data_IF_060430812758
#
_entry.id   IF_060430812758
#
_cell.length_a   1.000
_cell.length_b   1.000
_cell.length_c   1.000
_cell.angle_alpha   90.00
_cell.angle_beta   90.00
_cell.angle_gamma   90.00
#
_symmetry.space_group_name_H-M   'P 1'
#
loop_
_entity.id
_entity.type
_entity.pdbx_description
1 polymer ?
#
# COMPACT_ATOMS: atom_id res chain seq x y z
N UNK A 1 -5.14 13.46 -20.91
CA UNK A 1 -4.90 11.97 -19.79
C UNK A 1 -5.94 11.43 -19.21
N UNK A 2 -5.92 10.39 -19.22
CA UNK A 2 -6.68 9.35 -18.81
C UNK A 2 -6.80 9.02 -16.96
N UNK A 3 -7.83 8.70 -16.09
CA UNK A 3 -7.60 8.51 -15.40
C UNK A 3 -8.53 7.23 -14.33
N UNK A 4 -8.17 6.64 -13.00
CA UNK A 4 -9.52 5.82 -12.69
C UNK A 4 -10.57 6.03 -11.97
N UNK A 5 -11.95 5.73 -12.55
CA UNK A 5 -12.79 5.81 -12.46
C UNK A 5 -12.95 5.14 -10.76
N UNK A 6 -12.96 6.23 -9.97
CA UNK A 6 -12.70 4.93 -8.47
C UNK A 6 -14.20 4.12 -8.02
N UNK A 7 -15.02 4.95 -8.00
CA UNK A 7 -16.32 3.93 -8.04
C UNK A 7 -16.65 2.52 -8.84
N UNK A 8 -16.04 2.35 -9.77
CA UNK A 8 -15.63 1.44 -10.77
C UNK A 8 -14.88 -0.09 -9.66
N UNK A 9 -13.92 0.64 -9.13
CA UNK A 9 -12.66 -0.31 -8.22
C UNK A 9 -12.76 -0.81 -7.02
N UNK A 10 -12.62 -2.42 -6.84
CA UNK A 10 -13.39 -2.42 -5.62
C UNK A 10 -11.56 -3.58 -5.18
N UNK A 11 -11.37 -3.45 -4.07
CA UNK A 11 -10.20 -3.58 -3.10
C UNK A 11 -10.24 -5.18 -3.56
N UNK A 12 -9.26 -5.31 -3.95
CA UNK A 12 -8.47 -7.07 -4.68
C UNK A 12 -8.85 -7.04 -6.48
N UNK A 13 -9.17 -5.39 -6.65
CA UNK A 13 -8.61 -5.65 -7.83
C UNK A 13 -6.95 -5.48 -8.35
N UNK A 14 -6.86 -6.19 -9.10
CA UNK A 14 -5.58 -6.12 -9.71
C UNK A 14 -5.34 -5.40 -11.26
N UNK A 15 -4.71 -4.49 -10.99
CA UNK A 15 -4.66 -3.29 -11.93
C UNK A 15 -3.15 -3.72 -13.29
N UNK A 16 -3.20 -3.80 -14.14
CA UNK A 16 -2.43 -4.14 -15.21
C UNK A 16 -1.72 -3.10 -15.57
N UNK A 17 -0.83 -2.36 -15.99
CA UNK A 17 -0.68 -1.51 -16.12
C UNK A 17 0.58 -1.00 -17.66
N UNK A 18 0.96 -0.35 -18.62
CA UNK A 18 1.78 0.07 -19.23
C UNK A 18 2.65 1.49 -18.82
N UNK A 19 3.46 1.22 -17.96
CA UNK A 19 4.41 1.99 -17.50
C UNK A 19 5.51 3.17 -18.70
N UNK A 20 5.98 4.12 -18.43
CA UNK A 20 6.24 4.40 -19.57
C UNK A 20 7.84 4.51 -19.43
N UNK A 21 8.57 4.39 -18.45
CA UNK A 21 9.54 4.55 -17.93
C UNK A 21 10.76 3.58 -18.87
N UNK A 22 12.00 2.96 -18.69
CA UNK A 22 12.67 2.52 -19.15
C UNK A 22 13.00 1.09 -18.80
N UNK A 23 12.81 1.01 -17.59
CA UNK A 23 12.51 -0.38 -16.96
C UNK A 23 10.82 -1.43 -17.69
N UNK A 24 10.08 -0.44 -17.90
CA UNK A 24 8.96 -0.71 -18.30
C UNK A 24 8.72 -1.06 -20.13
N UNK A 25 9.95 -0.41 -20.84
CA UNK A 25 9.88 -0.98 -22.18
C UNK A 25 10.53 -2.20 -22.00
N UNK A 26 11.77 -2.49 -21.60
CA UNK A 26 12.38 -3.52 -21.15
C UNK A 26 11.56 -4.91 -20.88
N UNK A 27 10.94 -4.83 -20.12
CA UNK A 27 9.97 -5.36 -19.33
C UNK A 27 8.77 -5.93 -20.44
N UNK A 28 7.90 -4.90 -21.56
CA UNK A 28 7.18 -5.06 -22.14
C UNK A 28 7.91 -5.84 -23.16
N UNK A 29 8.94 -5.39 -23.77
CA UNK A 29 9.55 -6.31 -25.08
C UNK A 29 10.12 -7.87 -24.57
N UNK A 30 10.24 -7.87 -23.32
CA UNK A 30 10.58 -9.10 -23.03
C UNK A 30 9.24 -10.19 -22.48
N UNK A 31 8.47 -9.55 -22.26
CA UNK A 31 7.13 -10.54 -21.78
C UNK A 31 6.42 -11.15 -22.93
N UNK A 32 6.24 -10.00 -24.24
CA UNK A 32 5.46 -10.13 -25.20
C UNK A 32 3.98 -9.81 -24.74
N UNK A 33 3.95 -8.67 -24.19
CA UNK A 33 3.04 -8.27 -23.43
C UNK A 33 2.75 -6.64 -23.29
N UNK A 34 1.50 -6.05 -23.24
CA UNK A 34 0.90 -4.99 -23.27
C UNK A 34 1.51 -4.14 -22.04
N UNK A 35 1.41 -5.18 -20.83
CA UNK A 35 1.35 -4.44 -19.42
C UNK A 35 3.28 -4.81 -18.86
N UNK A 36 3.42 -4.00 -18.42
CA UNK A 36 5.12 -4.55 -17.80
C UNK A 36 4.78 -4.48 -16.06
N UNK A 37 3.58 -3.57 -15.43
CA UNK A 37 3.48 -3.05 -13.79
C UNK A 37 2.17 -4.38 -13.59
N UNK A 38 2.19 -4.39 -12.47
CA UNK A 38 0.73 -5.61 -11.76
C UNK A 38 0.74 -4.19 -10.12
N UNK A 39 -0.11 -4.13 -9.91
CA UNK A 39 -0.59 -3.17 -8.82
C UNK A 39 -1.99 -4.19 -8.23
N UNK A 40 -1.89 -3.94 -7.10
CA UNK A 40 -3.07 -4.58 -6.17
C UNK A 40 -3.68 -3.64 -5.69
N UNK A 41 -4.98 -3.41 -5.65
CA UNK A 41 -5.94 -2.10 -5.15
C UNK A 41 -6.43 -2.68 -4.24
N UNK A 42 -6.43 -1.84 -2.90
CA UNK A 42 -6.63 -2.22 -1.61
C UNK A 42 -7.89 -1.52 -1.11
N UNK A 43 -7.98 -0.61 -1.70
CA UNK A 43 -9.44 0.10 -1.46
C UNK A 43 -9.35 1.29 -0.87
N UNK A 44 -10.36 2.08 -1.04
CA UNK A 44 -10.64 3.76 -0.64
C UNK A 44 -9.28 4.56 -1.01
N UNK A 45 -9.34 4.41 -2.72
CA UNK A 45 -8.31 5.07 -3.57
C UNK A 45 -6.71 4.83 -3.08
N UNK A 46 -6.50 3.80 -2.27
CA UNK A 46 -5.09 3.12 -2.02
C UNK A 46 -4.77 2.17 -3.07
N UNK A 47 -3.47 1.82 -3.37
CA UNK A 47 -2.99 0.73 -3.92
C UNK A 47 -1.28 0.00 -2.97
N UNK A 48 -1.34 -1.53 -3.22
CA UNK A 48 0.31 -1.88 -2.90
C UNK A 48 0.94 -2.80 -4.29
N UNK A 49 1.89 -1.72 -4.65
CA UNK A 49 2.98 -2.65 -5.99
C UNK A 49 4.08 -2.69 -5.15
N UNK A 50 5.39 -3.02 -5.88
CA UNK A 50 6.95 -3.18 -5.79
C UNK A 50 7.29 -2.22 -7.40
N UNK A 51 7.98 -1.46 -7.08
CA UNK A 51 8.63 -1.00 -8.02
C UNK A 51 10.21 -0.46 -7.64
N UNK A 52 10.77 0.06 -8.52
CA UNK A 52 12.33 0.33 -8.13
C UNK A 52 12.63 0.67 -6.61
N UNK A 53 11.67 1.73 -6.32
CA UNK A 53 11.84 2.06 -4.64
C UNK A 53 11.32 0.56 -3.64
N UNK A 54 11.24 0.02 -4.40
CA UNK A 54 10.75 -1.67 -3.11
C UNK A 54 9.16 -1.61 -2.98
N UNK A 55 8.15 -2.13 -2.27
CA UNK A 55 7.34 -2.36 -1.86
C UNK A 55 6.93 -1.27 -1.00
N UNK A 56 5.51 -0.50 -1.59
CA UNK A 56 5.24 0.25 -0.96
C UNK A 56 3.43 0.60 -1.32
N UNK A 57 2.96 1.16 -0.59
CA UNK A 57 1.21 2.11 -0.87
C UNK A 57 1.40 3.69 -1.50
N UNK A 58 0.35 3.62 -2.83
CA UNK A 58 -0.07 4.86 -3.33
C UNK A 58 -1.05 5.05 -2.98
N UNK A 59 -1.76 5.90 -3.99
CA UNK A 59 -2.97 6.38 -4.17
C UNK A 59 -3.27 6.80 -5.63
N UNK A 60 -4.35 6.11 -6.39
CA UNK A 60 -4.49 5.60 -7.40
C UNK A 60 -5.00 6.89 -8.17
N UNK A 61 -5.29 7.67 -7.35
CA UNK A 61 -5.64 9.29 -8.66
C UNK A 61 -4.47 10.27 -9.00
N UNK A 62 -2.96 9.72 -8.17
CA UNK A 62 -1.86 9.66 -8.83
C UNK A 62 -1.44 8.67 -10.02
N UNK A 63 -2.53 8.06 -10.40
CA UNK A 63 -2.14 7.52 -11.42
C UNK A 63 -2.96 7.88 -13.04
N UNK A 64 -2.12 8.74 -13.83
CA UNK A 64 -2.54 9.11 -15.05
C UNK A 64 -1.93 8.13 -16.08
N UNK A 65 -2.56 8.08 -17.45
CA UNK A 65 -2.14 7.38 -18.89
C UNK A 65 -2.61 7.83 -19.41
N UNK A 66 -1.75 7.97 -20.61
CA UNK A 66 -2.08 8.88 -22.34
C UNK A 66 -3.25 7.81 -22.89
N UNK A 67 -2.83 6.54 -22.54
CA UNK A 67 -3.83 5.88 -23.98
C UNK A 67 -5.04 4.71 -22.98
N UNK A 68 -6.29 4.32 -23.12
CA UNK A 68 -7.19 3.57 -21.94
C UNK A 68 -6.45 2.37 -22.23
N UNK A 69 -6.02 2.01 -23.45
CA UNK A 69 -5.20 0.52 -23.62
C UNK A 69 -4.29 0.16 -22.52
N UNK A 70 -3.62 1.18 -22.36
CA UNK A 70 -2.14 1.00 -21.07
C UNK A 70 -2.61 0.57 -20.06
N UNK A 71 -3.90 0.21 -19.80
CA UNK A 71 -4.47 -0.08 -18.10
C UNK A 71 -5.29 -1.27 -18.80
N UNK A 72 -5.74 -2.55 -17.66
CA UNK A 72 -6.55 -2.97 -17.88
C UNK A 72 -6.46 -3.52 -16.14
N UNK A 73 -7.80 -3.32 -15.99
CA UNK A 73 -8.32 -3.77 -14.46
C UNK A 73 -9.16 -5.35 -14.36
N UNK A 74 -8.60 -6.05 -13.65
CA UNK A 74 -9.08 -7.98 -13.30
C UNK A 74 -9.44 -8.29 -11.79
N UNK A 75 -10.24 -8.48 -12.12
CA UNK A 75 -11.39 -8.46 -10.60
C UNK A 75 -11.11 -10.32 -10.29
N UNK A 76 -10.57 -10.35 -9.02
CA UNK A 76 -10.81 -12.34 -8.57
C UNK A 76 -12.04 -12.42 -8.42
N UNK A 77 -12.92 -13.80 -9.17
CA UNK A 77 -13.96 -14.21 -9.16
C UNK A 77 -14.36 -14.29 -7.56
N UNK A 78 -13.06 -15.12 -6.71
CA UNK A 78 -13.61 -15.06 -5.61
C UNK A 78 -13.11 -14.47 -3.98
N UNK A 79 -13.88 -13.24 -4.02
CA UNK A 79 -13.78 -12.35 -2.85
C UNK A 79 -13.77 -12.28 -1.45
N UNK A 80 -14.17 -13.60 -0.90
CA UNK A 80 -13.43 -14.15 0.13
C UNK A 80 -11.86 -14.63 0.16
N UNK A 81 -10.87 -14.18 -0.57
CA UNK A 81 -9.08 -14.29 -0.64
C UNK A 81 -8.84 -12.84 -0.42
N UNK A 82 -9.59 -12.04 -1.01
CA UNK A 82 -9.41 -10.18 -0.95
C UNK A 82 -8.83 -9.59 0.59
N UNK A 83 -9.37 -10.11 1.67
CA UNK A 83 -9.09 -9.52 3.01
C UNK A 83 -7.60 -9.98 3.47
N UNK A 84 -7.23 -11.43 3.17
CA UNK A 84 -5.92 -12.32 3.43
C UNK A 84 -4.84 -11.92 2.14
N UNK A 85 -5.25 -11.74 1.04
CA UNK A 85 -4.36 -10.93 0.19
C UNK A 85 -3.82 -9.59 0.23
N UNK A 86 -4.94 -8.80 0.67
CA UNK A 86 -4.33 -7.52 0.92
C UNK A 86 -3.70 -7.38 2.26
N UNK A 87 -3.72 -8.19 3.54
CA UNK A 87 -3.25 -8.53 4.53
C UNK A 87 -1.25 -8.79 3.96
N UNK A 88 -1.56 -9.81 3.48
CA UNK A 88 0.36 -9.97 3.19
C UNK A 88 0.72 -8.51 1.72
N UNK A 89 -0.35 -8.44 1.24
CA UNK A 89 0.79 -6.95 0.28
C UNK A 89 1.29 -5.84 1.50
N UNK A 90 0.38 -5.76 2.71
CA UNK A 90 0.67 -4.64 3.67
C UNK A 90 1.91 -5.06 4.44
N UNK A 91 1.95 -6.70 4.18
CA UNK A 91 3.32 -6.87 5.60
C UNK A 91 5.01 -6.77 4.21
N UNK A 92 4.48 -7.04 3.33
CA UNK A 92 5.84 -6.83 2.49
C UNK A 92 5.81 -5.28 2.16
N UNK A 93 5.40 -4.17 2.70
CA UNK A 93 5.93 -2.81 2.40
C UNK A 93 7.30 -2.62 2.70
N UNK A 94 8.16 -2.02 2.28
CA UNK A 94 9.65 -1.97 2.43
C UNK A 94 10.82 -2.55 2.14
N UNK A 95 9.92 -3.96 1.38
CA UNK A 95 10.66 -5.13 0.64
C UNK A 95 11.59 -4.24 -0.05
N UNK A 96 12.88 -4.60 -0.45
CA UNK A 96 13.45 -3.99 -1.73
C UNK A 96 13.08 -4.56 -3.21
N UNK A 97 13.14 -4.12 -4.44
CA UNK A 97 12.72 -4.52 -5.47
C UNK A 97 13.96 -5.48 -6.16
N UNK A 98 13.72 -6.42 -7.01
CA UNK A 98 14.63 -7.18 -7.39
C UNK A 98 14.79 -6.83 -9.41
N UNK A 99 15.03 -6.41 -9.97
CA UNK A 99 14.82 -6.03 -11.60
C UNK A 99 15.72 -7.42 -11.88
N UNK A 100 16.78 -8.24 -11.38
CA UNK A 100 17.66 -9.21 -11.71
C UNK A 100 15.98 -10.74 -12.03
N UNK A 101 15.29 -10.49 -10.77
CA UNK A 101 14.40 -11.54 -10.76
C UNK A 101 13.47 -10.83 -11.48
N UNK A 102 12.80 -9.84 -11.90
CA UNK A 102 12.13 -9.15 -12.64
C UNK A 102 12.20 -9.59 -14.23
N UNK A 103 13.19 -9.80 -14.81
CA UNK A 103 13.74 -10.07 -15.95
C UNK A 103 14.30 -11.32 -15.54
N UNK A 104 14.09 -12.34 -14.72
CA UNK A 104 14.36 -13.70 -15.22
C UNK A 104 12.88 -14.57 -15.25
N UNK A 105 11.72 -13.65 -15.04
CA UNK A 105 10.61 -14.44 -15.25
C UNK A 105 10.49 -14.64 -16.89
N UNK A 106 11.32 -14.09 -17.48
CA UNK A 106 11.30 -14.98 -18.87
C UNK A 106 11.61 -16.39 -19.26
N UNK A 107 12.56 -16.93 -18.24
CA UNK A 107 13.21 -18.36 -17.80
C UNK A 107 11.98 -18.98 -17.09
N UNK A 108 11.02 -19.38 -17.55
CA UNK A 108 10.42 -20.26 -16.33
C UNK A 108 10.46 -21.56 -15.52
N UNK A 109 11.52 -21.91 -16.45
CA UNK A 109 12.20 -23.12 -15.42
C UNK A 109 13.21 -22.94 -14.87
N UNK A 110 13.62 -21.40 -14.45
CA UNK A 110 14.84 -21.24 -13.43
C UNK A 110 14.21 -21.48 -12.12
N UNK A 111 14.95 -22.85 -11.60
CA UNK A 111 15.13 -23.18 -9.93
C UNK A 111 15.86 -22.33 -9.06
N UNK A 112 16.98 -21.07 -9.76
CA UNK A 112 17.54 -20.65 -8.80
C UNK A 112 17.17 -20.08 -7.07
N UNK A 113 18.10 -19.76 -6.71
CA UNK A 113 18.03 -19.27 -4.92
C UNK A 113 17.28 -18.02 -4.73
N UNK A 114 15.95 -18.04 -4.77
CA UNK A 114 14.86 -16.97 -4.24
C UNK A 114 15.61 -15.74 -3.50
N UNK A 115 16.15 -14.90 -3.88
CA UNK A 115 16.06 -13.47 -3.14
C UNK A 115 14.95 -12.77 -2.18
N UNK A 116 15.69 -12.34 -0.79
CA UNK A 116 14.67 -11.85 -0.24
C UNK A 116 14.17 -10.43 -0.81
N UNK A 117 13.71 -10.08 -2.10
CA UNK A 117 13.10 -9.25 -2.84
C UNK A 117 12.15 -9.18 -3.80
N UNK A 118 11.47 -8.12 -3.84
CA UNK A 118 10.17 -8.30 -4.62
C UNK A 118 10.15 -7.52 -6.01
N UNK A 119 8.86 -7.97 -7.05
CA UNK A 119 8.71 -7.38 -7.95
C UNK A 119 7.36 -6.94 -8.16
N UNK A 120 7.02 -6.44 -9.13
CA UNK A 120 5.33 -6.28 -9.25
C UNK A 120 4.56 -7.16 -9.55
N UNK A 121 4.18 -8.11 -10.26
CA UNK A 121 3.56 -9.09 -10.27
C UNK A 121 3.68 -10.61 -9.39
N UNK A 122 4.88 -10.87 -8.66
CA UNK A 122 5.50 -11.71 -8.05
C UNK A 122 4.78 -10.90 -6.91
N UNK A 123 4.83 -9.58 -6.46
CA UNK A 123 3.89 -9.38 -5.20
C UNK A 123 2.28 -9.82 -5.12
N UNK A 124 2.15 -9.05 -6.22
CA UNK A 124 0.46 -9.61 -6.41
C UNK A 124 -0.01 -11.04 -6.56
N UNK A 125 1.11 -12.21 -6.85
CA UNK A 125 0.62 -13.12 -7.37
C UNK A 125 1.03 -14.31 -5.40
N UNK A 126 2.09 -13.77 -5.43
CA UNK A 126 2.08 -14.20 -3.83
C UNK A 126 1.12 -14.08 -2.96
N UNK A 127 0.51 -12.66 -2.90
CA UNK A 127 -0.83 -12.24 -1.88
C UNK A 127 -1.69 -13.45 -1.90
N UNK A 128 -2.10 -13.38 -3.25
CA UNK A 128 -3.08 -14.28 -4.04
C UNK A 128 -3.22 -15.88 -3.20
N UNK A 129 -1.72 -16.16 -3.56
CA UNK A 129 -1.25 -17.32 -3.11
C UNK A 129 -1.59 -17.69 -1.60
N UNK A 130 -0.90 -16.69 -0.38
CA UNK A 130 -0.98 -16.55 0.57
C UNK A 130 -2.36 -16.92 1.20
N UNK A 131 -3.25 -15.98 0.39
CA UNK A 131 -4.94 -15.94 0.38
C UNK A 131 -5.41 -17.21 0.54
N UNK A 132 -4.57 -18.32 -0.33
CA UNK A 132 -5.20 -19.77 -0.68
C UNK A 132 -5.89 -19.64 -2.27
N UNK A 133 -5.17 -19.04 -3.21
CA UNK A 133 -5.42 -18.71 -4.34
C UNK A 133 -4.35 -18.97 -4.85
N UNK A 134 -4.22 -19.60 -6.28
CA UNK A 134 -2.98 -19.82 -7.29
C UNK A 134 -3.62 -18.91 -8.76
N UNK A 135 -3.28 -17.73 -8.52
CA UNK A 135 -3.56 -17.37 -9.66
C UNK A 135 -2.71 -17.68 -10.93
N UNK A 136 -1.32 -17.84 -10.85
CA UNK A 136 -0.57 -18.20 -11.46
C UNK A 136 0.17 -19.74 -10.96
N UNK A 137 0.78 -20.55 -11.94
CA UNK A 137 1.66 -21.42 -11.43
C UNK A 137 2.83 -21.52 -10.91
N UNK A 138 3.20 -20.41 -10.87
CA UNK A 138 4.77 -20.18 -10.06
C UNK A 138 4.65 -18.75 -9.20
N UNK A 139 4.30 -18.20 -8.71
CA UNK A 139 4.46 -17.18 -7.78
C UNK A 139 4.91 -16.16 -7.81
N UNK A 140 6.59 -16.50 -7.69
CA UNK A 140 7.97 -16.40 -7.96
C UNK A 140 8.27 -15.90 -8.99
N UNK A 141 8.03 -16.40 -9.96
CA UNK A 141 8.36 -15.61 -11.29
C UNK A 141 7.08 -16.01 -12.22
N UNK A 142 6.75 -14.87 -12.51
CA UNK A 142 5.31 -14.59 -12.88
C UNK A 142 5.51 -13.22 -13.64
N UNK A 143 5.00 -12.90 -14.79
CA UNK A 143 4.39 -11.82 -15.33
C UNK A 143 3.55 -11.32 -15.57
N UNK A 144 2.74 -9.90 -15.44
CA UNK A 144 1.90 -9.38 -15.79
C UNK A 144 0.88 -9.87 -17.03
N UNK A 145 1.28 -10.34 -17.92
CA UNK A 145 0.53 -10.89 -19.04
C UNK A 145 -0.28 -12.95 -18.45
N UNK A 146 0.59 -13.33 -17.61
CA UNK A 146 0.04 -14.51 -16.53
C UNK A 146 -0.77 -14.34 -15.82
N UNK A 147 -0.70 -12.93 -14.65
CA UNK A 147 -2.11 -12.49 -13.98
C UNK A 147 -3.35 -12.48 -14.84
N UNK A 148 -2.83 -11.76 -16.11
CA UNK A 148 -3.95 -11.36 -17.11
C UNK A 148 -4.76 -12.35 -17.35
N UNK A 149 -4.09 -13.65 -17.69
CA UNK A 149 -4.67 -15.38 -18.43
C UNK A 149 -5.07 -15.89 -17.33
N UNK A 150 -4.90 -15.50 -16.24
CA UNK A 150 -5.60 -16.38 -15.33
C UNK A 150 -6.79 -16.84 -15.29
N UNK A 151 -7.63 -17.93 -15.25
CA UNK A 151 -8.85 -18.07 -15.30
C UNK A 151 -10.25 -17.70 -14.20
N UNK A 152 -8.92 -17.35 -12.98
CA UNK A 152 -9.56 -16.80 -11.50
C UNK A 152 -9.98 -14.92 -11.28
N UNK A 153 -9.37 -14.66 -12.56
CA UNK A 153 -9.78 -13.08 -12.84
C UNK A 153 -11.07 -12.35 -14.18
N UNK A 154 -11.69 -11.88 -13.72
CA UNK A 154 -12.58 -11.01 -14.60
C UNK A 154 -12.34 -9.71 -15.19
N UNK A 155 -12.33 -9.52 -16.34
CA UNK A 155 -11.79 -8.13 -16.63
C UNK A 155 -13.30 -7.33 -15.93
N UNK A 156 -12.69 -6.11 -15.61
CA UNK A 156 -13.60 -4.99 -15.25
C UNK A 156 -13.70 -3.93 -16.40
N UNK A 157 -14.61 -3.71 -17.35
CA UNK A 157 -14.38 -2.38 -18.06
C UNK A 157 -15.09 -1.69 -17.21
N UNK A 158 -14.63 -0.42 -18.30
CA UNK A 158 -15.35 1.13 -17.93
C UNK A 158 -14.44 1.90 -16.58
N UNK A 159 -13.16 1.44 -16.39
CA UNK A 159 -12.47 1.51 -15.28
C UNK A 159 -11.92 3.25 -15.11
N UNK A 160 -11.73 3.54 -16.77
CA UNK A 160 -10.87 4.82 -16.98
C UNK A 160 -11.90 6.05 -17.58
N UNK A 161 -11.58 7.43 -17.00
CA UNK A 161 -12.20 8.66 -17.83
C UNK A 161 -11.11 9.30 -18.10
N UNK A 162 -11.54 10.36 -19.25
CA UNK A 162 -10.53 11.97 -19.40
C UNK A 162 -10.34 12.22 -17.38
N UNK A 163 -9.42 12.59 -17.47
CA UNK A 163 -9.08 13.55 -16.42
C UNK A 163 -9.36 14.79 -16.22
N UNK A 164 -10.00 15.54 -15.54
CA UNK A 164 -9.76 17.23 -15.19
C UNK A 164 -8.94 17.81 -14.65
N UNK A 165 -8.87 18.82 -15.47
CA UNK A 165 -7.27 19.86 -14.88
C UNK A 165 -6.88 19.23 -13.78
N UNK A 166 -7.71 19.84 -12.85
CA UNK A 166 -7.69 19.90 -11.35
C UNK A 166 -7.36 18.38 -11.02
N UNK A 167 -7.71 17.17 -11.38
CA UNK A 167 -6.69 15.77 -11.18
C UNK A 167 -5.48 15.91 -11.57
N UNK A 168 -4.83 16.35 -12.81
CA UNK A 168 -3.75 16.40 -13.40
C UNK A 168 -3.11 16.94 -12.20
N UNK A 169 -3.16 18.51 -12.04
CA UNK A 169 -2.57 18.74 -10.97
C UNK A 169 -2.37 18.36 -9.93
N UNK A 170 -3.50 17.69 -9.05
CA UNK A 170 -3.21 17.18 -7.70
C UNK A 170 -2.45 15.70 -7.90
N UNK A 171 -2.09 15.01 -9.50
CA UNK A 171 -1.23 13.92 -9.40
C UNK A 171 -0.15 14.38 -9.68
N UNK A 172 0.54 15.51 -9.83
CA UNK A 172 1.64 15.80 -9.88
C UNK A 172 1.75 16.57 -8.78
N UNK A 173 1.12 16.86 -7.71
CA UNK A 173 1.36 17.84 -6.31
C UNK A 173 2.52 16.86 -5.66
N UNK A 174 2.85 17.59 -4.53
CA UNK A 174 3.41 16.52 -3.52
C UNK A 174 2.74 15.74 -2.69
N UNK A 175 3.68 14.74 -2.58
CA UNK A 175 2.84 13.37 -2.56
C UNK A 175 3.24 12.64 -1.07
N UNK A 176 2.39 12.78 0.33
CA UNK A 176 3.27 12.51 1.43
C UNK A 176 3.41 11.01 1.60
N UNK A 177 2.75 10.51 0.83
CA UNK A 177 3.17 8.73 0.37
C UNK A 177 4.64 8.48 -0.36
N UNK A 178 4.86 9.70 -1.10
CA UNK A 178 6.41 9.54 -1.73
C UNK A 178 7.30 9.38 -0.58
N UNK A 179 7.26 10.49 0.80
CA UNK A 179 7.94 10.99 1.58
C UNK A 179 7.60 9.64 2.91
N UNK A 180 6.53 9.00 2.76
CA UNK A 180 6.64 7.70 3.83
C UNK A 180 7.33 6.57 3.24
N UNK A 181 7.62 6.37 1.49
CA UNK A 181 8.51 5.71 0.93
C UNK A 181 9.90 5.74 1.35
N UNK A 182 10.15 7.26 1.28
CA UNK A 182 11.96 7.15 1.71
C UNK A 182 12.52 6.75 2.90
N UNK A 183 11.10 7.45 3.87
CA UNK A 183 11.08 7.44 5.49
C UNK A 183 11.30 6.01 5.70
N UNK A 184 10.99 4.96 5.29
CA UNK A 184 10.67 3.29 5.49
C UNK A 184 11.85 2.76 4.52
N UNK A 185 12.31 3.31 3.46
CA UNK A 185 13.51 2.86 3.29
C UNK A 185 14.77 3.65 4.02
N UNK A 186 14.77 4.53 3.98
CA UNK A 186 16.17 5.01 4.83
C UNK A 186 16.40 4.40 6.54
N UNK A 187 15.26 4.21 7.08
CA UNK A 187 15.36 3.55 8.61
C UNK A 187 15.60 1.74 8.23
N UNK A 188 15.32 1.30 7.18
CA UNK A 188 15.41 -0.13 6.68
C UNK A 188 17.02 -0.32 6.20
N UNK A 189 17.31 0.62 5.28
CA UNK A 189 18.80 0.80 5.11
C UNK A 189 20.05 1.01 6.43
N UNK A 190 19.52 1.87 6.83
CA UNK A 190 20.08 2.09 8.45
C UNK A 190 20.44 1.19 9.44
N UNK A 191 19.72 0.72 9.09
CA UNK A 191 19.12 -1.13 10.33
C UNK A 191 20.36 -2.02 9.32
N UNK A 192 20.29 -2.07 8.17
CA UNK A 192 21.04 -2.90 7.66
C UNK A 192 22.55 -2.83 7.48
N UNK A 193 22.40 -1.58 7.72
CA UNK A 193 24.18 -0.95 7.94
C UNK A 193 24.77 -1.32 9.18
N UNK A 194 23.96 -0.97 10.09
CA UNK A 194 24.22 -1.26 11.52
C UNK A 194 24.26 -2.72 11.85
N UNK A 195 23.45 -3.61 11.66
CA UNK A 195 23.29 -4.87 11.91
C UNK A 195 23.74 -6.22 11.54
N UNK A 196 24.26 -5.54 9.60
CA UNK A 196 24.66 -6.27 8.41
C UNK A 196 23.86 -7.20 8.54
N UNK A 197 22.75 -7.39 8.69
CA UNK A 197 21.63 -8.44 8.32
C UNK A 197 20.56 -8.12 7.17
N UNK A 198 20.12 -9.09 6.33
CA UNK A 198 19.43 -8.68 5.12
C UNK A 198 17.86 -8.24 5.63
N UNK A 199 17.56 -7.40 6.26
CA UNK A 199 16.27 -6.55 7.24
C UNK A 199 15.56 -6.03 5.90
N UNK A 200 14.61 -6.39 5.50
CA UNK A 200 13.68 -5.97 4.09
C UNK A 200 12.24 -5.38 4.62
N UNK A 201 11.64 -5.54 6.16
CA UNK A 201 10.39 -4.82 6.40
C UNK A 201 10.44 -4.68 7.96
N UNK A 202 9.19 -3.88 8.04
CA UNK A 202 9.03 -3.52 9.74
C UNK A 202 9.15 -4.75 10.63
N UNK A 203 8.55 -6.18 9.88
CA UNK A 203 7.95 -7.25 10.21
C UNK A 203 9.48 -7.93 10.59
N UNK A 204 10.61 -8.17 9.79
CA UNK A 204 11.46 -8.30 9.68
C UNK A 204 12.71 -7.76 11.09
N UNK A 205 11.97 -6.14 10.87
CA UNK A 205 12.73 -5.45 11.66
C UNK A 205 12.16 -5.86 13.47
N UNK A 206 11.25 -6.14 13.37
CA UNK A 206 10.61 -6.68 14.62
C UNK A 206 11.13 -7.74 14.99
N UNK A 207 10.91 -9.04 14.22
CA UNK A 207 11.26 -9.87 14.99
C UNK A 207 13.14 -10.00 15.39
N UNK A 208 13.99 -9.29 14.40
CA UNK A 208 15.37 -8.47 14.63
C UNK A 208 15.88 -8.62 16.30
N UNK A 209 14.78 -7.60 16.66
CA UNK A 209 15.10 -6.78 17.70
C UNK A 209 14.74 -7.37 18.65
N UNK A 210 13.48 -8.27 18.92
CA UNK A 210 12.87 -9.39 19.62
C UNK A 210 14.72 -10.07 19.82
N UNK A 211 14.92 -10.76 19.07
CA UNK A 211 15.89 -11.65 19.09
C UNK A 211 17.24 -11.21 19.42
N UNK A 212 17.59 -10.02 19.14
CA UNK A 212 18.43 -9.42 19.45
C UNK A 212 18.62 -8.12 20.38
N UNK A 213 18.45 -8.19 21.45
CA UNK A 213 17.95 -6.80 22.19
C UNK A 213 18.92 -5.64 22.84
N UNK A 214 20.61 -6.46 22.28
CA UNK A 214 21.41 -5.80 22.03
C UNK A 214 21.43 -4.15 21.19
N UNK A 215 20.77 -4.54 20.43
CA UNK A 215 20.16 -3.27 19.47
C UNK A 215 19.35 -2.34 19.26
N UNK A 216 18.01 -3.30 20.23
CA UNK A 216 17.05 -2.35 21.05
C UNK A 216 16.65 -0.69 21.09
N UNK A 217 17.73 0.18 21.54
CA UNK A 217 18.07 1.32 22.03
C UNK A 217 18.48 2.34 20.18
N UNK A 218 20.13 1.44 19.61
CA UNK A 218 20.03 1.88 18.06
C UNK A 218 19.34 2.00 17.22
N UNK A 219 18.53 0.99 17.21
CA UNK A 219 17.16 0.88 16.31
C UNK A 219 15.91 1.88 16.52
N UNK A 220 16.10 1.92 17.44
CA UNK A 220 14.50 2.90 18.56
C UNK A 220 15.27 4.37 18.03
N UNK A 221 16.45 4.25 18.18
CA UNK A 221 16.94 5.73 18.12
C UNK A 221 16.71 6.28 16.60
N UNK A 222 16.75 5.43 15.01
CA UNK A 222 16.94 5.58 13.90
C UNK A 222 15.58 5.85 13.58
N UNK A 223 14.29 4.74 14.38
CA UNK A 223 13.48 5.32 13.89
C UNK A 223 12.78 6.63 14.43
N UNK A 224 13.15 7.09 15.91
CA UNK A 224 12.74 8.61 16.15
C UNK A 224 13.64 9.44 15.14
N UNK A 225 14.55 9.22 14.84
CA UNK A 225 14.69 10.51 14.37
C UNK A 225 14.83 10.55 12.75
N UNK A 226 14.29 9.25 12.09
CA UNK A 226 14.05 9.35 10.46
C UNK A 226 12.79 10.53 10.53
N UNK A 227 11.99 10.93 11.79
CA UNK A 227 10.40 11.19 11.19
C UNK A 227 9.43 10.48 11.00
N UNK A 228 9.64 9.07 11.23
CA UNK A 228 8.42 8.04 10.69
C UNK A 228 7.36 8.39 12.01
N UNK A 229 7.24 8.73 12.91
CA UNK A 229 6.62 8.48 14.30
C UNK A 229 5.73 9.95 13.69
N UNK A 230 6.15 10.60 13.16
CA UNK A 230 5.49 12.04 13.28
C UNK A 230 4.75 12.39 11.52
N UNK A 231 4.94 11.37 10.82
CA UNK A 231 4.05 11.48 9.29
C UNK A 231 2.82 11.61 9.24
N UNK A 232 2.20 11.33 10.54
CA UNK A 232 0.68 11.21 10.56
C UNK A 232 0.28 13.00 10.54
N UNK A 233 0.97 14.18 10.96
CA UNK A 233 0.75 15.08 11.36
C UNK A 233 0.61 16.22 10.50
N UNK A 234 1.26 15.73 9.13
CA UNK A 234 0.62 16.18 7.59
C UNK A 234 -0.53 16.43 6.98
N UNK A 235 -0.87 15.27 7.55
CA UNK A 235 -2.46 15.02 7.32
C UNK A 235 -3.64 15.45 8.35
N UNK A 236 -3.47 15.61 9.28
CA UNK A 236 -4.01 16.97 10.56
C UNK A 236 -3.95 18.38 10.17
N UNK A 237 -2.82 18.35 9.70
CA UNK A 237 -2.50 19.94 9.05
C UNK A 237 -3.26 20.42 8.04
N UNK A 238 -3.45 19.13 7.06
CA UNK A 238 -3.32 19.58 5.83
C UNK A 238 -4.87 19.50 5.15
N UNK A 239 -5.54 18.71 5.80
CA UNK A 239 -6.94 18.19 6.32
C UNK A 239 -7.96 18.08 7.59
N UNK A 240 -8.05 19.40 7.94
CA UNK A 240 -8.37 19.79 9.51
C UNK A 240 -9.87 18.99 9.24
N UNK A 241 -10.54 19.62 7.98
CA UNK A 241 -12.25 19.03 7.79
C UNK A 241 -12.56 17.53 8.02
N UNK A 242 -11.40 17.05 7.92
CA UNK A 242 -11.19 15.27 8.30
C UNK A 242 -11.80 14.75 9.61
N UNK A 243 -11.22 15.80 10.57
CA UNK A 243 -10.80 15.76 12.18
C UNK A 243 -12.20 16.46 12.55
N UNK A 244 -12.74 17.35 12.30
CA UNK A 244 -13.51 18.38 12.41
C UNK A 244 -15.30 18.51 11.92
N UNK A 245 -16.11 17.73 12.28
CA UNK A 245 -17.02 17.87 11.81
C UNK A 245 -17.90 19.42 11.28
N UNK A 246 -17.72 20.33 11.69
CA UNK A 246 -18.04 21.47 11.73
C UNK A 246 -17.21 22.33 10.26
N UNK A 247 -16.35 21.93 10.57
CA UNK A 247 -15.27 22.68 9.40
C UNK A 247 -15.67 22.11 8.24
N UNK A 248 -16.02 20.17 7.99
CA UNK A 248 -16.32 19.76 7.44
C UNK A 248 -17.97 20.27 6.44
N UNK A 249 -18.97 20.45 7.75
CA UNK A 249 -20.30 20.70 7.30
C UNK A 249 -20.18 22.40 6.19
N UNK A 250 -18.87 23.32 6.86
CA UNK A 250 -18.82 24.38 6.51
C UNK A 250 -18.35 24.53 4.87
N UNK A 251 -17.90 22.98 4.33
CA UNK A 251 -17.35 23.07 3.03
C UNK A 251 -18.40 23.59 1.62
N UNK A 252 -18.11 24.09 0.76
CA UNK A 252 -19.53 24.31 -0.68
C UNK A 252 -19.46 23.24 -1.25
N UNK A 253 -20.29 22.16 -0.77
CA UNK A 253 -20.55 20.73 -1.11
C UNK A 253 -22.75 20.68 -0.82
N UNK A 254 -23.10 20.34 -1.74
CA UNK A 254 -24.34 19.56 -1.25
C UNK A 254 -24.39 18.81 -0.05
N UNK A 255 -25.63 18.74 0.60
CA UNK A 255 -25.81 18.25 1.62
C UNK A 255 -25.63 16.24 1.65
N UNK A 256 -26.27 15.83 0.33
CA UNK A 256 -26.68 14.99 -0.09
C UNK A 256 -24.77 14.13 -0.60
N UNK A 257 -24.46 15.15 -1.06
CA UNK A 257 -23.08 14.76 -1.47
C UNK A 257 -21.91 14.91 -0.08
N UNK A 258 -21.96 15.61 0.97
CA UNK A 258 -21.29 15.77 1.85
C UNK A 258 -21.85 14.10 2.80
N UNK A 259 -23.09 13.81 2.78
CA UNK A 259 -23.29 12.81 3.44
C UNK A 259 -22.45 11.27 3.22
N UNK A 260 -22.47 11.42 1.60
CA UNK A 260 -21.81 10.35 1.35
C UNK A 260 -20.81 9.93 1.70
N UNK A 261 -19.75 11.59 0.89
CA UNK A 261 -18.73 11.67 1.77
C UNK A 261 -18.11 11.32 3.28
N UNK A 262 -18.96 12.00 3.88
CA UNK A 262 -19.18 11.36 5.61
C UNK A 262 -19.03 10.01 5.65
N UNK A 263 -19.86 9.09 4.88
CA UNK A 263 -20.20 7.58 5.02
C UNK A 263 -18.89 6.66 4.98
N UNK A 264 -18.15 7.72 3.31
CA UNK A 264 -17.28 6.65 3.09
C UNK A 264 -15.66 7.08 3.98
N UNK A 265 -15.40 8.34 4.54
CA UNK A 265 -14.71 8.61 5.23
C UNK A 265 -14.57 8.11 7.04
N UNK A 266 -16.05 7.78 6.92
CA UNK A 266 -16.11 6.92 8.54
C UNK A 266 -16.00 5.52 8.45
N UNK A 267 -16.57 4.68 7.48
CA UNK A 267 -16.05 3.21 7.67
C UNK A 267 -14.49 3.38 7.22
N UNK A 268 -13.78 3.95 6.27
CA UNK A 268 -12.62 3.99 6.38
C UNK A 268 -11.59 4.04 7.41
N UNK A 269 -11.87 5.12 8.75
CA UNK A 269 -11.55 5.66 9.90
C UNK A 269 -11.56 4.25 10.74
N UNK A 270 -12.91 3.34 11.04
CA UNK A 270 -13.48 2.46 11.62
C UNK A 270 -12.52 1.37 11.32
N UNK A 271 -12.21 1.10 9.87
CA UNK A 271 -11.39 0.05 9.31
C UNK A 271 -9.78 0.19 9.62
N UNK A 272 -9.22 1.68 10.26
CA UNK A 272 -8.49 2.60 10.10
C UNK A 272 -8.09 1.83 11.80
N UNK A 273 -8.77 2.40 12.77
CA UNK A 273 -8.85 2.13 14.18
C UNK A 273 -8.82 0.18 14.79
N UNK A 274 -9.62 -0.33 13.75
CA UNK A 274 -9.39 -1.81 13.60
C UNK A 274 -7.77 -2.40 13.59
N UNK A 275 -7.08 -1.72 12.64
CA UNK A 275 -5.98 -2.08 12.50
C UNK A 275 -4.86 -1.32 13.33
N UNK A 276 -5.12 0.00 14.09
CA UNK A 276 -3.97 0.39 14.97
C UNK A 276 -4.10 -0.48 16.11
N UNK A 277 -5.81 -0.05 16.50
CA UNK A 277 -5.83 -1.42 17.73
C UNK A 277 -4.93 -2.55 17.81
N UNK A 278 -5.18 -3.64 16.46
CA UNK A 278 -4.50 -5.13 16.33
C UNK A 278 -3.22 -4.69 16.79
N UNK A 279 -2.26 -4.07 15.60
CA UNK A 279 -0.86 -3.34 16.36
C UNK A 279 -0.52 -2.91 17.35
N UNK A 280 -1.14 -2.60 17.92
CA UNK A 280 -1.60 -1.88 19.22
C UNK A 280 -1.15 -3.31 20.49
N UNK A 281 -1.94 -3.71 20.28
CA UNK A 281 -2.32 -4.95 20.89
C UNK A 281 -0.87 -6.20 20.48
N UNK A 282 -0.83 -6.40 19.51
CA UNK A 282 1.17 -7.00 19.31
C UNK A 282 1.60 -6.34 19.80
N UNK A 283 2.04 -5.10 19.89
CA UNK A 283 3.04 -4.75 20.25
C UNK A 283 3.00 -4.71 21.79
N UNK A 284 1.86 -4.51 22.91
CA UNK A 284 1.49 -4.68 23.76
C UNK A 284 1.93 -6.64 24.44
N UNK A 285 1.40 -7.31 23.70
CA UNK A 285 1.83 -8.65 23.92
C UNK A 285 3.26 -8.74 24.17
N UNK A 286 4.17 -8.34 23.21
CA UNK A 286 5.26 -8.75 22.79
C UNK A 286 6.07 -8.22 24.43
N UNK A 287 5.19 -6.60 24.65
CA UNK A 287 6.25 -5.95 25.79
C UNK A 287 5.90 -6.42 27.00
N UNK A 288 5.04 -7.28 27.19
CA UNK A 288 4.56 -8.09 28.67
C UNK A 288 5.34 -9.26 28.32
N UNK A 289 6.19 -9.99 27.85
CA UNK A 289 7.31 -10.49 27.92
C UNK A 289 8.82 -10.17 27.36
N UNK A 290 8.77 -9.05 26.53
CA UNK A 290 9.95 -8.26 26.27
C UNK A 290 10.15 -6.76 26.67
N UNK A 291 10.81 -6.19 27.43
CA UNK A 291 10.69 -5.32 27.95
C UNK A 291 11.99 -4.25 27.18
N UNK A 292 11.54 -3.77 25.73
CA UNK A 292 11.87 -2.80 24.29
C UNK A 292 11.47 -1.92 23.95
N UNK A 293 12.76 -0.79 24.19
CA UNK A 293 12.25 0.68 23.36
C UNK A 293 11.53 0.70 22.44
N UNK A 294 11.92 -0.45 21.83
CA UNK A 294 11.47 0.07 20.21
C UNK A 294 9.93 -0.61 20.11
N UNK A 295 8.94 -1.61 20.85
CA UNK A 295 8.00 -1.83 20.81
C UNK A 295 7.21 -0.48 21.58
N UNK A 296 7.90 0.00 22.74
CA UNK A 296 7.44 1.09 23.54
C UNK A 296 6.66 2.03 22.66
N UNK A 297 7.99 2.47 21.58
CA UNK A 297 7.51 3.32 21.10
C UNK A 297 6.53 3.67 19.80
N UNK A 298 6.46 2.24 19.22
CA UNK A 298 5.57 1.76 18.43
C UNK A 298 3.82 2.01 18.70
N UNK A 299 3.54 1.34 20.42
CA UNK A 299 3.07 1.48 21.26
C UNK A 299 2.09 2.79 21.15
N UNK A 300 2.95 3.93 21.52
CA UNK A 300 2.89 5.30 21.76
C UNK A 300 2.55 5.76 20.49
N UNK A 301 2.64 5.52 18.99
CA UNK A 301 3.18 5.86 18.21
C UNK A 301 1.16 4.95 17.55
N UNK A 302 0.64 3.81 17.52
CA UNK A 302 -0.77 3.49 17.43
C UNK A 302 -1.27 3.95 18.62
N UNK A 303 -1.17 3.89 19.68
CA UNK A 303 -2.05 5.16 20.84
C UNK A 303 -2.42 6.09 20.24
N UNK A 304 -1.69 7.17 19.23
CA UNK A 304 -1.99 8.76 18.93
C UNK A 304 -2.91 8.00 17.59
N UNK A 305 -2.24 7.16 16.84
CA UNK A 305 -3.32 7.01 15.50
C UNK A 305 -4.82 7.01 15.61
N UNK A 306 -4.94 5.67 17.07
CA UNK A 306 -5.81 5.38 17.15
C UNK A 306 -7.23 6.45 17.71
N UNK A 307 -6.22 7.18 18.95
CA UNK A 307 -6.70 8.80 18.78
C UNK A 307 -7.80 9.38 17.91
N UNK A 308 -6.23 9.70 16.74
CA UNK A 308 -6.77 10.90 15.27
C UNK A 308 -8.13 9.99 14.72
N UNK A 309 -8.41 8.68 14.38
CA UNK A 309 -9.08 8.07 14.06
C UNK A 309 -10.14 8.44 14.04
N UNK A 310 -10.54 8.20 15.95
CA UNK A 310 -11.83 8.37 16.68
C UNK A 310 -12.09 9.61 16.79
N UNK A 311 -11.48 10.85 16.53
CA UNK A 311 -11.65 12.47 16.44
C UNK A 311 -12.63 12.40 14.67
N UNK A 312 -11.72 11.89 13.71
CA UNK A 312 -12.48 11.45 12.58
C UNK A 312 -13.60 10.44 12.37
N UNK A 313 -13.84 9.38 13.26
CA UNK A 313 -15.12 9.11 13.45
C UNK A 313 -16.14 9.86 14.27
N UNK A 314 -16.21 10.46 15.16
CA UNK A 314 -16.78 11.43 15.84
C UNK A 314 -16.84 12.64 15.07
N UNK A 315 -15.89 13.26 13.64
CA UNK A 315 -16.45 14.30 12.80
C UNK A 315 -17.26 13.79 11.92
N UNK A 316 -17.32 12.27 11.17
CA UNK A 316 -17.71 11.86 10.31
C UNK A 316 -19.83 11.63 10.71
N UNK A 317 -19.17 11.22 12.24
CA UNK A 317 -20.63 10.92 12.64
C UNK A 317 -22.02 12.32 12.70
N UNK A 318 -21.43 13.39 13.07
CA UNK A 318 -21.79 14.56 13.12
C UNK A 318 -22.11 15.05 11.84
N UNK A 319 -21.25 15.13 10.98
CA UNK A 319 -22.02 15.40 9.75
C UNK A 319 -23.09 14.62 8.91
N UNK A 320 -22.81 13.40 9.16
CA UNK A 320 -23.82 12.46 8.70
C UNK A 320 -24.97 12.89 9.73
N UNK A 321 -25.21 13.26 10.89
CA UNK A 321 -26.65 13.17 11.72
C UNK A 321 -26.90 14.91 11.12
N UNK A 322 -26.52 16.13 10.42
CA UNK A 322 -26.49 17.25 10.27
C UNK A 322 -26.63 17.73 8.94
N UNK A 323 -26.49 16.83 7.57
CA UNK A 323 -26.54 17.28 6.31
C UNK A 323 -27.57 16.07 6.21
#
# INVERSE_FOLDING_TARGET
>A
MYIFEMEKLQAGDIILTAQTGFISKTVRLSTLSKFSHAILYVGGGSFIHSDIQGVHSNNIQRLLFEEKNHVEVRRIVDASYVANAIMFARSQIGISYSVQEAVRTKYPLYKGKKLNRQFCSRLVAQSFEYAGIKLVSNPDYCTPKELQKSPLVNMVAGCLRVAEDHEIEFSNSYSPLQRQTEVTNAILEAVRELTGQDIQSFDDLDQFVIKNPVYDQRITDIVKSSGYLIMFDYELTQNPWRYDGEIFLALNFESSYKRERAQLELESAVNQVKRYSHNYQMCQNIRGRFSLRYFEMKMELYKKLIIQMNKRIDAMRYVIANT
#
